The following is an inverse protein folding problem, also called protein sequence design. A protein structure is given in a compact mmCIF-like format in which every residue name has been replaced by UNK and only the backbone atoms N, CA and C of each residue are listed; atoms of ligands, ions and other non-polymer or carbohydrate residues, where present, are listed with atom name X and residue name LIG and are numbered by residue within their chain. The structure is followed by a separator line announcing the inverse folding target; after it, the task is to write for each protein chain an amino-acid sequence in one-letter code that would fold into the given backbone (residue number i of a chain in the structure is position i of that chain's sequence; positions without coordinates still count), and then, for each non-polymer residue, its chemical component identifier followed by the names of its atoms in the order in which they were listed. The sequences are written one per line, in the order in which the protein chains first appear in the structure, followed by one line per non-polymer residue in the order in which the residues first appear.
data_IF_077369032262
#
_entry.id   IF_077369032262
#
_cell.length_a   1.000
_cell.length_b   1.000
_cell.length_c   1.000
_cell.angle_alpha   90.00
_cell.angle_beta   90.00
_cell.angle_gamma   90.00
#
_symmetry.space_group_name_H-M   'P 1'
#
loop_
_entity.id
_entity.type
_entity.pdbx_description
1 polymer ?
#
# COMPACT_ATOMS: atom_id res chain seq x y z
N UNK A 1 -90.52 14.69 14.81
CA UNK A 1 -89.00 14.33 14.97
C UNK A 1 -88.48 15.46 14.48
N UNK A 2 -87.73 16.17 15.40
CA UNK A 2 -86.82 17.20 15.61
C UNK A 2 -85.54 17.61 15.24
N UNK A 3 -84.95 18.50 14.62
CA UNK A 3 -83.93 19.20 13.73
C UNK A 3 -82.34 18.84 14.28
N UNK A 4 -81.47 18.79 13.51
CA UNK A 4 -80.13 18.86 14.14
C UNK A 4 -79.28 19.84 15.08
N UNK A 5 -77.82 19.65 15.21
CA UNK A 5 -77.17 20.53 15.52
C UNK A 5 -75.36 20.30 14.96
N UNK A 6 -75.24 21.54 14.98
CA UNK A 6 -73.79 22.20 14.20
C UNK A 6 -72.81 21.20 14.68
N UNK A 7 -71.87 21.14 14.41
CA UNK A 7 -70.68 21.73 14.86
C UNK A 7 -69.21 21.00 14.65
N UNK A 8 -68.33 20.57 14.16
CA UNK A 8 -66.62 20.28 14.39
C UNK A 8 -65.79 21.12 13.64
N UNK A 9 -65.10 21.95 13.67
CA UNK A 9 -63.80 22.84 13.37
C UNK A 9 -62.87 22.01 12.53
N UNK A 10 -62.61 22.68 11.31
CA UNK A 10 -61.44 22.27 10.63
C UNK A 10 -60.35 23.26 10.70
N UNK A 11 -59.22 21.71 11.03
CA UNK A 11 -57.99 22.46 10.85
C UNK A 11 -57.39 23.12 9.31
N UNK A 12 -56.59 24.54 9.76
CA UNK A 12 -56.28 25.18 8.65
C UNK A 12 -55.31 24.42 7.51
N UNK A 13 -55.39 24.44 6.57
CA UNK A 13 -54.68 24.19 4.98
C UNK A 13 -53.41 24.59 4.90
N UNK A 14 -52.48 23.81 4.96
CA UNK A 14 -51.09 24.75 5.22
C UNK A 14 -50.99 25.86 3.42
N UNK A 15 -50.81 26.81 3.47
CA UNK A 15 -50.44 27.41 2.39
C UNK A 15 -49.38 26.94 1.42
N UNK A 16 -49.44 27.32 0.26
CA UNK A 16 -48.18 26.41 -0.98
C UNK A 16 -47.20 27.68 -0.98
N UNK A 17 -45.84 26.97 -0.87
CA UNK A 17 -45.23 27.89 -0.36
C UNK A 17 -44.28 28.02 -2.23
N UNK A 18 -44.02 29.37 -2.04
CA UNK A 18 -43.34 29.57 -4.08
C UNK A 18 -42.26 28.60 -3.79
N UNK A 19 -42.10 28.55 -5.42
CA UNK A 19 -40.60 27.97 -5.51
C UNK A 19 -39.51 28.88 -5.62
N UNK A 20 -38.34 28.83 -4.74
CA UNK A 20 -37.23 29.88 -4.58
C UNK A 20 -36.69 30.20 -6.36
N UNK A 21 -36.52 31.68 -5.85
CA UNK A 21 -35.41 31.70 -7.32
C UNK A 21 -34.31 31.26 -7.99
N UNK A 22 -34.51 30.48 -9.00
CA UNK A 22 -33.23 30.15 -9.19
C UNK A 22 -31.79 30.78 -9.86
N UNK A 23 -30.81 30.93 -8.65
CA UNK A 23 -29.99 31.44 -8.61
C UNK A 23 -28.91 31.15 -9.78
N UNK A 24 -28.91 31.99 -10.96
CA UNK A 24 -27.51 31.55 -11.56
C UNK A 24 -26.19 31.46 -11.49
N UNK A 25 -25.49 30.49 -12.18
CA UNK A 25 -24.38 30.67 -11.38
C UNK A 25 -23.41 31.65 -11.84
N UNK A 26 -22.94 32.69 -10.77
CA UNK A 26 -21.83 34.18 -10.90
C UNK A 26 -20.49 33.42 -10.87
N UNK A 27 -20.14 33.47 -12.10
CA UNK A 27 -18.89 33.22 -12.41
C UNK A 27 -17.80 34.00 -11.64
N UNK A 28 -17.62 33.60 -9.85
CA UNK A 28 -16.71 34.35 -9.11
C UNK A 28 -14.91 34.74 -9.54
N UNK A 29 -14.85 35.59 -10.71
CA UNK A 29 -13.32 36.35 -11.01
C UNK A 29 -12.49 36.47 -9.57
N UNK A 30 -11.32 35.62 -9.85
CA UNK A 30 -9.83 35.63 -8.82
C UNK A 30 -9.59 37.00 -7.96
N UNK A 31 -10.46 37.67 -7.17
CA UNK A 31 -10.41 38.69 -6.54
C UNK A 31 -11.43 38.53 -5.71
N UNK A 32 -10.73 37.99 -4.10
CA UNK A 32 -11.46 38.30 -2.83
C UNK A 32 -11.81 39.32 -2.16
N UNK A 33 -10.77 40.31 -2.26
CA UNK A 33 -11.02 41.73 -1.77
C UNK A 33 -11.93 42.40 -1.36
N UNK A 34 -12.88 42.07 -2.49
CA UNK A 34 -14.26 42.81 -2.41
C UNK A 34 -15.83 42.66 -1.84
N UNK A 35 -15.41 40.66 -1.29
CA UNK A 35 -16.48 40.87 0.01
C UNK A 35 -16.20 41.71 1.12
N UNK A 36 -17.22 42.45 1.33
CA UNK A 36 -17.53 43.10 2.61
C UNK A 36 -17.83 42.08 3.81
N UNK A 37 -16.81 41.96 4.80
CA UNK A 37 -17.40 41.45 6.07
C UNK A 37 -18.72 42.02 6.26
N UNK A 38 -19.47 41.33 6.57
CA UNK A 38 -20.41 41.30 7.83
C UNK A 38 -20.08 41.69 8.75
N UNK A 39 -20.57 42.85 9.54
CA UNK A 39 -20.64 43.05 11.23
C UNK A 39 -20.62 41.87 12.41
N UNK A 40 -19.73 41.50 12.85
CA UNK A 40 -20.35 40.64 13.71
C UNK A 40 -21.17 40.79 15.14
N UNK A 41 -21.94 40.35 15.31
CA UNK A 41 -23.11 41.36 16.54
C UNK A 41 -22.38 40.80 18.05
N UNK A 42 -21.89 41.39 18.68
CA UNK A 42 -20.90 41.86 19.49
C UNK A 42 -21.51 40.86 20.94
N UNK A 43 -22.71 40.47 20.68
CA UNK A 43 -23.53 40.15 22.00
C UNK A 43 -23.81 38.30 21.55
N UNK A 44 -22.95 37.72 22.66
CA UNK A 44 -23.03 36.23 23.05
C UNK A 44 -22.07 35.48 22.83
N UNK A 45 -20.71 35.57 23.27
CA UNK A 45 -19.90 34.79 24.23
C UNK A 45 -19.37 35.51 25.04
N UNK A 46 -19.91 34.46 26.16
CA UNK A 46 -18.84 34.82 27.01
C UNK A 46 -17.73 34.61 27.39
N UNK A 47 -16.79 35.52 27.49
CA UNK A 47 -15.09 35.13 27.63
C UNK A 47 -14.69 34.19 28.28
N UNK A 48 -14.49 33.04 27.29
CA UNK A 48 -14.54 31.90 28.16
C UNK A 48 -13.03 31.50 28.65
N UNK A 49 -13.20 31.33 29.97
CA UNK A 49 -12.13 31.48 30.72
C UNK A 49 -10.75 30.46 30.19
N UNK A 50 -9.91 31.54 29.83
CA UNK A 50 -8.70 30.73 29.30
C UNK A 50 -7.75 29.71 30.00
N UNK A 51 -8.65 28.10 29.54
CA UNK A 51 -8.25 27.01 30.16
C UNK A 51 -6.71 26.98 29.52
N UNK A 52 -5.61 27.22 30.43
CA UNK A 52 -4.28 27.12 30.27
C UNK A 52 -4.69 24.92 29.92
N UNK A 53 -4.79 24.90 28.97
CA UNK A 53 -4.18 23.64 28.56
C UNK A 53 -3.17 23.16 28.82
N UNK A 54 -2.80 22.12 29.72
CA UNK A 54 -1.69 22.07 30.23
C UNK A 54 -0.33 21.86 28.91
N UNK A 55 0.22 22.97 28.66
CA UNK A 55 1.40 22.58 28.07
C UNK A 55 1.85 21.24 28.22
N UNK A 56 1.52 20.41 26.86
CA UNK A 56 2.47 19.44 26.99
C UNK A 56 3.90 19.61 26.54
N UNK A 57 4.23 20.12 27.12
CA UNK A 57 5.93 20.64 27.20
C UNK A 57 6.79 19.52 28.05
N UNK A 58 5.90 18.38 28.51
CA UNK A 58 7.05 17.91 29.06
C UNK A 58 7.27 16.44 28.11
N UNK A 59 8.67 16.89 27.81
CA UNK A 59 9.55 16.20 26.64
C UNK A 59 9.01 14.80 26.39
N UNK A 60 8.39 14.38 26.11
CA UNK A 60 7.98 13.26 25.17
C UNK A 60 8.90 12.54 24.92
N UNK A 61 9.57 11.62 26.11
CA UNK A 61 10.53 10.69 25.82
C UNK A 61 10.48 9.54 24.22
N UNK A 62 11.83 9.38 23.25
CA UNK A 62 11.75 8.75 22.30
C UNK A 62 10.70 7.69 22.07
N UNK A 63 10.39 6.97 23.16
CA UNK A 63 9.66 5.72 24.14
C UNK A 63 8.00 5.77 23.49
N UNK A 64 7.78 7.11 23.12
CA UNK A 64 5.87 7.79 22.74
C UNK A 64 5.86 7.44 21.24
N UNK A 65 6.62 7.12 20.73
CA UNK A 65 6.97 7.02 18.82
C UNK A 65 7.41 5.59 18.57
N UNK A 66 6.43 4.55 17.69
CA UNK A 66 6.90 4.19 16.83
C UNK A 66 7.68 4.31 16.04
N UNK A 67 8.83 3.61 15.35
CA UNK A 67 9.64 3.86 14.14
C UNK A 67 8.39 3.51 12.75
N UNK A 68 8.63 4.44 12.21
CA UNK A 68 8.04 4.58 11.04
C UNK A 68 7.59 3.47 9.95
N UNK A 69 9.46 2.78 9.68
CA UNK A 69 9.43 1.53 9.17
C UNK A 69 9.28 0.54 9.43
N UNK A 70 9.77 0.19 10.69
CA UNK A 70 9.17 -1.48 11.59
C UNK A 70 7.31 -1.05 11.88
N UNK A 71 7.08 0.02 11.80
CA UNK A 71 5.48 0.19 11.68
C UNK A 71 4.85 -0.53 10.19
N UNK A 72 5.27 0.16 8.98
CA UNK A 72 5.27 -0.18 7.70
C UNK A 72 5.52 -1.80 7.61
N UNK A 73 6.79 -2.27 8.27
CA UNK A 73 6.91 -3.94 7.92
C UNK A 73 5.39 -4.71 8.83
N UNK A 74 5.47 -3.95 10.10
CA UNK A 74 4.13 -4.60 11.15
C UNK A 74 2.68 -4.49 10.06
N UNK A 75 2.82 -3.04 9.28
CA UNK A 75 1.03 -3.61 8.13
C UNK A 75 1.47 -4.08 7.38
N UNK A 76 2.70 -4.88 6.55
CA UNK A 76 2.97 -5.76 5.75
C UNK A 76 2.37 -6.69 6.18
N UNK A 77 3.03 -7.62 7.93
CA UNK A 77 2.79 -8.78 8.18
C UNK A 77 1.41 -8.56 8.65
N UNK A 78 0.41 -7.38 9.08
CA UNK A 78 -0.54 -7.98 8.71
C UNK A 78 -1.82 -8.01 7.64
N UNK A 79 -0.58 -7.67 6.80
CA UNK A 79 -1.39 -8.58 5.09
C UNK A 79 -1.17 -9.95 5.16
N UNK A 80 0.26 -9.99 5.33
CA UNK A 80 0.64 -12.08 5.46
C UNK A 80 -0.60 -12.34 6.35
N UNK A 81 -0.87 -12.00 7.71
CA UNK A 81 -1.63 -13.23 8.40
C UNK A 81 -3.12 -13.35 7.55
N UNK A 82 -3.93 -12.32 6.68
CA UNK A 82 -4.86 -12.69 5.63
C UNK A 82 -4.60 -13.74 5.05
N UNK A 83 -2.76 -14.14 4.24
CA UNK A 83 -2.56 -15.30 3.83
C UNK A 83 -2.59 -16.60 4.54
N UNK A 84 -2.53 -16.23 5.61
CA UNK A 84 -2.13 -17.41 6.59
C UNK A 84 -3.66 -17.75 6.70
N UNK A 85 -4.54 -17.10 7.54
CA UNK A 85 -6.08 -17.47 7.42
C UNK A 85 -6.96 -18.51 6.59
N UNK A 86 -6.70 -19.67 6.79
CA UNK A 86 -7.98 -21.09 6.15
C UNK A 86 -9.32 -20.58 6.30
N UNK A 87 -9.52 -19.61 6.84
CA UNK A 87 -10.92 -19.19 6.36
C UNK A 87 -11.05 -18.61 4.93
N UNK A 88 -10.18 -18.19 4.48
CA UNK A 88 -10.23 -16.78 3.55
C UNK A 88 -10.35 -18.29 1.78
N UNK A 89 -11.12 -17.49 1.20
CA UNK A 89 -10.62 -18.14 0.07
C UNK A 89 -9.35 -18.44 -0.73
N UNK A 90 -8.80 -19.72 -1.16
CA UNK A 90 -7.63 -20.20 -1.49
C UNK A 90 -7.18 -19.30 -2.53
N UNK A 91 -7.60 -19.02 -3.49
CA UNK A 91 -7.35 -17.72 -4.43
C UNK A 91 -6.85 -16.19 -4.21
N UNK A 92 -7.96 -15.65 -2.77
CA UNK A 92 -7.73 -14.81 -1.75
C UNK A 92 -6.41 -14.64 -1.56
N UNK A 93 -6.32 -16.08 -0.55
CA UNK A 93 -5.13 -16.27 0.03
C UNK A 93 -3.44 -15.64 -0.81
N UNK A 94 -3.68 -16.30 -1.97
CA UNK A 94 -2.57 -16.41 -2.98
C UNK A 94 -2.62 -14.45 -3.47
N UNK A 95 -3.57 -14.23 -3.58
CA UNK A 95 -3.83 -12.59 -3.70
C UNK A 95 -3.07 -11.61 -2.91
N UNK A 96 -2.85 -12.56 -1.39
CA UNK A 96 -2.78 -11.48 -0.42
C UNK A 96 -1.08 -11.95 -0.54
N UNK A 97 -1.27 -13.03 -0.87
CA UNK A 97 1.13 -13.04 -0.85
C UNK A 97 1.55 -12.38 -1.90
N UNK A 98 0.90 -12.17 -3.33
CA UNK A 98 1.37 -11.31 -4.40
C UNK A 98 1.46 -9.59 -3.54
N UNK A 99 0.54 -9.26 -2.85
CA UNK A 99 0.59 -8.13 -2.18
C UNK A 99 1.63 -7.68 -1.34
N UNK A 100 2.13 -9.03 -0.80
CA UNK A 100 2.80 -8.69 0.40
C UNK A 100 3.94 -8.70 -0.40
N UNK A 101 4.54 -9.04 -1.32
CA UNK A 101 5.68 -9.30 -2.21
C UNK A 101 5.76 -8.04 -2.94
N UNK A 102 4.72 -7.39 -3.39
CA UNK A 102 4.61 -6.10 -3.77
C UNK A 102 4.50 -4.64 -2.98
N UNK A 103 4.27 -4.98 -2.37
CA UNK A 103 4.89 -4.23 -1.16
C UNK A 103 5.70 -4.04 -0.53
N UNK A 104 6.40 -4.98 -0.49
CA UNK A 104 7.69 -5.13 0.40
C UNK A 104 9.21 -4.51 -1.07
N UNK A 105 8.93 -5.38 -2.01
CA UNK A 105 9.47 -4.46 -3.42
C UNK A 105 9.62 -2.92 -3.18
N UNK A 106 7.91 -2.44 -3.19
CA UNK A 106 7.97 -0.69 -3.14
C UNK A 106 8.70 -0.28 -1.89
N UNK A 107 8.43 -1.17 -0.65
CA UNK A 107 9.39 -0.58 0.42
C UNK A 107 11.25 -0.80 0.08
N UNK A 108 11.73 -1.73 -0.31
CA UNK A 108 12.83 -1.41 -0.46
C UNK A 108 13.26 -0.37 -1.53
N UNK A 109 12.62 -0.20 -2.13
CA UNK A 109 12.55 0.47 -3.40
C UNK A 109 13.08 2.05 -3.94
N UNK A 110 11.51 2.25 -2.80
CA UNK A 110 11.86 3.80 -2.38
C UNK A 110 12.21 4.08 -0.92
N UNK A 111 11.82 3.25 0.41
CA UNK A 111 11.65 3.62 1.41
C UNK A 111 13.51 3.50 2.23
N UNK A 112 13.73 1.98 1.80
CA UNK A 112 15.17 1.65 2.40
C UNK A 112 16.28 2.80 1.26
N UNK A 113 15.88 2.76 0.15
CA UNK A 113 16.96 3.36 -1.11
C UNK A 113 17.02 4.84 -0.20
N UNK A 114 15.66 5.18 0.26
CA UNK A 114 15.90 6.70 0.49
C UNK A 114 16.49 6.95 2.39
N UNK A 115 16.56 5.98 3.01
CA UNK A 115 17.23 6.03 4.18
C UNK A 115 18.58 5.65 3.78
N UNK A 116 19.22 4.62 2.99
CA UNK A 116 19.94 4.78 2.41
C UNK A 116 20.94 5.91 1.71
N UNK A 117 20.39 5.96 1.20
CA UNK A 117 20.79 7.79 0.30
C UNK A 117 21.29 8.89 1.77
N UNK A 118 20.22 9.35 2.32
CA UNK A 118 20.55 9.62 3.87
C UNK A 118 22.12 9.50 4.27
N UNK A 119 21.89 7.82 4.70
CA UNK A 119 22.84 7.85 5.63
C UNK A 119 24.21 8.01 4.40
N UNK A 120 24.70 7.28 2.98
CA UNK A 120 25.57 7.90 2.71
C UNK A 120 25.79 8.87 2.43
N UNK A 121 25.08 10.58 2.37
CA UNK A 121 25.26 11.40 2.02
C UNK A 121 25.65 12.14 4.08
N UNK A 122 25.65 11.49 5.04
CA UNK A 122 25.71 12.02 6.55
C UNK A 122 24.82 13.19 6.70
N UNK A 123 23.11 12.79 5.98
CA UNK A 123 21.82 13.22 6.46
C UNK A 123 21.29 13.02 7.13
N UNK A 124 21.22 11.55 7.52
CA UNK A 124 20.45 10.90 8.46
C UNK A 124 20.52 11.42 9.71
N UNK A 125 19.62 11.66 9.89
CA UNK A 125 19.43 11.67 11.22
C UNK A 125 18.59 10.39 12.07
N UNK A 126 18.66 10.46 13.59
CA UNK A 126 17.53 9.20 14.08
C UNK A 126 16.50 9.70 14.35
N UNK A 127 15.79 8.25 14.06
CA UNK A 127 14.42 8.52 13.77
C UNK A 127 13.66 8.78 15.26
N UNK A 128 12.14 9.05 15.10
CA UNK A 128 11.23 9.95 15.97
C UNK A 128 11.27 8.55 17.12
N UNK A 129 11.76 6.98 17.21
CA UNK A 129 11.82 6.21 18.12
C UNK A 129 13.16 6.66 18.43
N UNK A 130 14.06 7.30 17.92
CA UNK A 130 14.99 7.16 19.07
C UNK A 130 16.32 6.52 18.08
N UNK A 131 15.94 5.57 17.14
CA UNK A 131 17.32 5.00 16.64
C UNK A 131 17.91 5.28 15.88
N UNK A 132 19.42 5.32 15.77
CA UNK A 132 20.45 5.64 14.77
C UNK A 132 19.66 4.87 13.43
N UNK A 133 20.62 5.85 12.40
CA UNK A 133 20.15 5.33 10.91
C UNK A 133 20.69 3.42 10.70
N UNK A 134 21.62 3.35 11.25
CA UNK A 134 22.31 1.77 11.51
C UNK A 134 21.30 1.25 12.31
N UNK A 135 21.01 1.63 13.15
CA UNK A 135 19.69 0.38 14.17
C UNK A 135 18.63 0.22 13.36
N UNK A 136 18.24 1.45 13.02
CA UNK A 136 16.96 1.45 12.11
C UNK A 136 17.19 0.46 10.74
N UNK A 137 18.50 0.27 9.68
CA UNK A 137 18.75 -0.59 8.52
C UNK A 137 19.04 -2.07 9.15
N UNK A 138 19.47 -2.35 10.44
CA UNK A 138 19.71 -3.49 10.95
C UNK A 138 18.34 -4.08 11.69
N UNK A 139 17.40 -3.21 11.90
CA UNK A 139 15.87 -3.87 12.35
C UNK A 139 15.23 -4.04 11.46
N UNK A 140 15.18 -3.27 10.33
CA UNK A 140 14.41 -3.44 8.54
C UNK A 140 14.77 -4.56 8.61
N UNK A 141 16.09 -5.21 7.93
CA UNK A 141 16.59 -6.31 7.32
C UNK A 141 15.92 -7.68 8.38
N UNK A 142 16.41 -7.39 9.28
CA UNK A 142 15.68 -8.90 10.36
C UNK A 142 14.54 -8.82 10.31
N UNK A 143 13.40 -7.59 10.45
CA UNK A 143 12.27 -7.84 10.43
C UNK A 143 11.56 -8.15 8.84
N UNK A 144 12.44 -8.07 7.87
CA UNK A 144 11.65 -8.33 6.52
C UNK A 144 12.45 -9.80 6.31
N UNK A 145 13.29 -10.17 6.33
CA UNK A 145 13.69 -11.52 6.67
C UNK A 145 13.04 -12.53 7.04
N UNK A 146 12.41 -12.29 8.64
CA UNK A 146 11.65 -13.15 9.18
C UNK A 146 10.37 -12.78 8.73
N UNK A 147 10.04 -12.04 7.62
CA UNK A 147 8.65 -11.73 6.97
C UNK A 147 8.07 -12.35 5.99
N UNK A 148 9.36 -12.20 5.12
CA UNK A 148 9.74 -13.19 3.66
C UNK A 148 9.92 -14.43 4.09
N UNK A 149 10.75 -15.23 5.55
CA UNK A 149 10.58 -16.41 5.61
C UNK A 149 9.27 -17.17 5.98
N UNK A 150 8.33 -15.83 6.26
CA UNK A 150 6.92 -16.75 6.29
C UNK A 150 5.95 -16.58 5.52
N UNK A 151 6.14 -15.71 4.98
CA UNK A 151 5.37 -15.77 3.43
C UNK A 151 6.23 -17.07 2.61
N UNK A 152 7.31 -17.31 2.72
CA UNK A 152 7.26 -18.56 2.13
C UNK A 152 7.40 -19.69 2.68
N UNK A 153 7.20 -19.69 3.93
CA UNK A 153 6.62 -21.32 4.24
C UNK A 153 4.91 -20.79 4.10
N UNK A 154 4.17 -19.99 4.22
CA UNK A 154 2.92 -19.79 4.19
C UNK A 154 2.42 -20.37 2.32
N UNK A 155 3.51 -19.78 1.51
CA UNK A 155 2.92 -20.35 0.34
C UNK A 155 3.69 -21.68 -0.17
N UNK A 156 4.85 -22.40 0.43
CA UNK A 156 5.13 -23.27 0.00
C UNK A 156 4.35 -24.73 1.32
N UNK A 157 4.34 -24.58 2.34
CA UNK A 157 3.88 -25.38 2.94
C UNK A 157 2.05 -25.36 3.53
N UNK A 158 1.31 -24.15 2.61
CA UNK A 158 -0.27 -24.30 3.04
C UNK A 158 -0.84 -23.97 1.45
N UNK A 159 -0.67 -23.01 0.98
CA UNK A 159 -0.92 -22.46 -0.12
C UNK A 159 -1.01 -23.24 -1.63
N UNK A 160 0.74 -23.70 -1.95
CA UNK A 160 0.43 -24.57 -2.92
C UNK A 160 -0.15 -26.11 -2.55
N UNK A 161 0.29 -26.34 -1.62
CA UNK A 161 -0.74 -28.07 -1.04
C UNK A 161 -2.12 -27.94 -1.76
N UNK A 162 -2.62 -26.82 -0.95
CA UNK A 162 -3.92 -26.50 -1.20
C UNK A 162 -4.48 -26.23 -2.55
N UNK A 163 -3.27 -26.02 -3.69
CA UNK A 163 -3.58 -25.52 -4.71
C UNK A 163 -3.64 -27.01 -5.75
N UNK A 164 -3.18 -27.88 -5.25
CA UNK A 164 -3.10 -29.01 -5.62
C UNK A 164 -4.08 -29.48 -5.81
N UNK A 165 -4.89 -30.10 -4.70
CA UNK A 165 -5.72 -30.85 -3.92
C UNK A 165 -7.34 -29.92 -4.84
N UNK A 166 -7.17 -29.17 -5.56
CA UNK A 166 -7.91 -27.86 -6.27
C UNK A 166 -7.62 -29.22 -7.74
N UNK A 167 -6.70 -29.35 -8.12
CA UNK A 167 -5.86 -29.78 -9.31
C UNK A 167 -4.83 -28.55 -10.10
N UNK A 168 -4.67 -27.65 -9.27
CA UNK A 168 -3.68 -26.44 -9.78
C UNK A 168 -2.55 -26.65 -9.65
N UNK A 169 -1.88 -27.19 -10.11
CA UNK A 169 -0.33 -27.50 -10.38
C UNK A 169 0.79 -26.17 -10.75
N UNK A 170 1.56 -25.64 -10.24
CA UNK A 170 2.87 -25.26 -10.74
C UNK A 170 4.06 -26.19 -10.87
N UNK A 171 3.98 -26.42 -12.16
CA UNK A 171 4.56 -28.43 -12.85
C UNK A 171 6.39 -27.08 -13.04
N UNK A 172 7.76 -28.36 -13.23
CA UNK A 172 9.02 -27.95 -13.51
C UNK A 172 8.83 -28.54 -14.72
N UNK A 173 9.67 -28.14 -15.26
CA UNK A 173 10.25 -28.71 -16.59
C UNK A 173 9.88 -30.30 -17.21
N UNK A 174 10.26 -30.70 -15.65
CA UNK A 174 10.94 -32.55 -15.65
C UNK A 174 9.19 -33.16 -15.49
N UNK A 175 8.73 -32.22 -14.55
CA UNK A 175 6.73 -33.28 -14.60
C UNK A 175 6.31 -33.05 -15.65
N UNK A 176 6.49 -32.92 -17.00
CA UNK A 176 6.00 -32.38 -17.97
C UNK A 176 6.22 -33.73 -19.13
N UNK A 177 5.23 -33.90 -19.65
CA UNK A 177 4.95 -34.91 -20.63
C UNK A 177 5.94 -35.15 -22.25
N UNK A 178 6.11 -35.16 -22.77
CA UNK A 178 7.35 -35.23 -24.16
C UNK A 178 6.22 -34.86 -24.76
N UNK A 179 5.20 -34.35 -25.03
CA UNK A 179 4.09 -33.68 -25.78
C UNK A 179 3.95 -31.88 -25.05
N UNK A 180 3.83 -32.05 -24.09
CA UNK A 180 3.89 -30.61 -23.62
C UNK A 180 5.39 -29.68 -23.33
N UNK A 181 6.40 -30.90 -23.43
CA UNK A 181 7.89 -30.47 -24.09
C UNK A 181 7.84 -30.13 -25.22
N UNK A 182 7.30 -30.82 -25.89
CA UNK A 182 7.46 -30.22 -27.19
C UNK A 182 6.88 -29.26 -27.84
N UNK A 183 5.85 -28.38 -27.41
CA UNK A 183 5.08 -27.23 -27.44
C UNK A 183 5.48 -26.33 -26.48
N UNK A 184 6.14 -26.46 -25.50
CA UNK A 184 6.74 -25.63 -24.71
C UNK A 184 7.97 -24.90 -25.51
N UNK A 185 8.74 -25.86 -25.88
CA UNK A 185 9.84 -25.38 -27.20
C UNK A 185 9.37 -24.74 -28.22
N UNK A 186 8.57 -25.32 -28.77
CA UNK A 186 8.05 -24.19 -29.72
C UNK A 186 7.80 -23.06 -29.15
N UNK A 187 7.01 -22.85 -28.43
CA UNK A 187 6.30 -21.09 -28.16
C UNK A 187 7.94 -20.81 -27.48
N UNK A 188 8.63 -21.23 -27.06
CA UNK A 188 10.01 -20.73 -26.49
C UNK A 188 10.39 -20.27 -27.59
N UNK A 189 10.67 -21.03 -28.56
CA UNK A 189 11.75 -20.73 -30.21
C UNK A 189 11.03 -19.57 -30.46
N UNK A 190 9.53 -19.68 -30.84
CA UNK A 190 8.65 -18.57 -31.64
C UNK A 190 8.59 -17.38 -31.29
N UNK A 191 8.77 -17.04 -29.48
CA UNK A 191 7.81 -16.11 -28.89
C UNK A 191 8.82 -15.87 -27.70
N UNK A 192 9.60 -16.35 -26.93
CA UNK A 192 10.54 -16.02 -26.09
C UNK A 192 11.95 -15.84 -26.37
N UNK A 193 12.52 -16.63 -27.22
CA UNK A 193 14.12 -16.71 -27.95
C UNK A 193 14.40 -15.57 -28.31
N UNK A 194 13.62 -14.87 -29.22
CA UNK A 194 13.45 -13.66 -29.85
C UNK A 194 13.68 -12.33 -29.19
N UNK A 195 12.82 -12.41 -27.74
CA UNK A 195 13.24 -10.99 -26.94
C UNK A 195 14.53 -10.96 -25.86
N UNK A 196 14.86 -12.29 -25.76
CA UNK A 196 16.24 -12.67 -25.20
C UNK A 196 17.32 -12.21 -25.76
N UNK A 197 17.94 -11.09 -24.75
CA UNK A 197 19.03 -10.62 -25.28
C UNK A 197 19.93 -10.61 -24.43
N UNK A 198 21.29 -12.10 -24.64
CA UNK A 198 22.59 -12.48 -23.94
C UNK A 198 23.56 -11.36 -23.36
N UNK A 199 23.56 -10.60 -22.59
CA UNK A 199 24.44 -9.64 -22.06
C UNK A 199 25.49 -10.72 -21.59
N UNK A 200 26.85 -10.64 -21.98
CA UNK A 200 28.24 -11.23 -21.75
C UNK A 200 28.73 -10.19 -20.54
N UNK A 201 28.91 -10.81 -19.45
CA UNK A 201 30.18 -9.83 -18.72
C UNK A 201 31.25 -10.27 -18.42
N UNK A 202 32.21 -9.70 -18.31
CA UNK A 202 33.81 -9.52 -18.24
C UNK A 202 34.39 -8.51 -17.83
N UNK A 203 35.45 -8.67 -16.92
CA UNK A 203 36.06 -7.35 -16.42
C UNK A 203 36.49 -6.47 -16.96
N UNK A 204 36.41 -6.52 -18.15
CA UNK A 204 37.03 -5.14 -19.65
C UNK A 204 35.90 -4.35 -19.28
N UNK A 205 34.89 -4.74 -19.88
CA UNK A 205 33.40 -4.08 -19.27
C UNK A 205 32.68 -3.13 -18.34
N UNK A 206 32.13 -2.00 -18.27
CA UNK A 206 30.94 -1.81 -17.07
C UNK A 206 30.01 -3.25 -17.22
N UNK A 207 29.69 -3.40 -15.93
CA UNK A 207 28.63 -4.21 -15.68
C UNK A 207 26.95 -3.86 -16.51
N UNK A 208 26.35 -4.57 -16.78
CA UNK A 208 25.38 -4.08 -17.54
C UNK A 208 24.39 -3.05 -16.76
N UNK A 209 23.10 -2.75 -17.10
CA UNK A 209 22.40 -1.93 -16.75
C UNK A 209 21.40 -2.92 -15.98
N UNK A 210 20.91 -3.30 -14.83
CA UNK A 210 19.21 -4.50 -14.66
C UNK A 210 17.94 -3.85 -14.37
N UNK A 211 17.44 -3.22 -14.69
CA UNK A 211 15.96 -2.15 -14.34
C UNK A 211 15.51 -3.72 -13.37
N UNK A 212 15.43 -2.35 -12.13
CA UNK A 212 14.36 -2.85 -11.31
C UNK A 212 13.09 -3.83 -11.58
N UNK A 213 13.09 -4.85 -10.38
CA UNK A 213 11.79 -5.86 -10.28
C UNK A 213 11.68 -6.66 -11.78
N UNK A 214 12.85 -6.46 -12.83
CA UNK A 214 13.52 -7.57 -14.25
C UNK A 214 13.64 -8.86 -13.15
N UNK A 215 13.20 -9.95 -13.76
CA UNK A 215 14.01 -11.20 -13.65
C UNK A 215 14.91 -11.17 -14.60
N UNK A 216 16.07 -11.69 -13.87
CA UNK A 216 17.63 -11.92 -15.25
C UNK A 216 17.92 -12.88 -14.52
N UNK A 217 18.91 -13.95 -15.28
CA UNK A 217 18.96 -15.19 -15.52
C UNK A 217 20.58 -15.19 -15.30
N UNK A 218 21.27 -15.00 -14.29
CA UNK A 218 22.91 -15.36 -14.34
C UNK A 218 23.46 -16.47 -14.58
N UNK A 219 23.87 -16.78 -16.12
CA UNK A 219 24.20 -18.28 -16.46
C UNK A 219 25.82 -18.31 -16.45
N UNK A 220 26.68 -18.92 -15.67
CA UNK A 220 27.85 -19.47 -16.00
C UNK A 220 28.51 -20.24 -17.01
N UNK A 221 28.77 -19.93 -18.14
CA UNK A 221 29.58 -20.78 -19.06
C UNK A 221 30.85 -21.48 -19.09
N UNK A 222 31.49 -22.42 -19.22
CA UNK A 222 32.41 -23.23 -19.08
C UNK A 222 32.83 -23.41 -20.72
N UNK A 223 33.51 -23.13 -21.14
CA UNK A 223 33.84 -23.63 -22.23
C UNK A 223 34.21 -25.06 -22.20
N UNK A 224 33.67 -25.96 -22.84
CA UNK A 224 34.47 -27.56 -22.74
C UNK A 224 35.83 -27.96 -22.94
N UNK A 225 36.46 -27.39 -23.71
CA UNK A 225 37.79 -27.38 -24.42
C UNK A 225 38.88 -26.97 -23.27
N UNK A 226 38.69 -26.11 -22.27
CA UNK A 226 39.06 -25.98 -21.07
C UNK A 226 39.09 -26.07 -19.73
#
# INVERSE_FOLDING_TARGET
MVPAPNGLNKAPKPKPSEPAPMTGVIHIGHDISKIERAESRGDRIEKGEKRSYFSLEEEFGPDRFFDRESSWLDFNTRVLELAEDPNLFLLERLNFLAIVASNLDEFFMVRVAGLKRRIATGLAVPSAAGLSPEEQMEEIAERAHQLQARHADVFHNQVLPALEEQNIRIVGWNDLDADAKQRLRQDFMRDIFPILTPLAVDPAHPFPYISGLSLNLAVLVRNPQT
#
